data_IF_451447767580
#
_entry.id   IF_451447767580
#
_cell.length_a   1.000
_cell.length_b   1.000
_cell.length_c   1.000
_cell.angle_alpha   90.00
_cell.angle_beta   90.00
_cell.angle_gamma   90.00
#
_symmetry.space_group_name_H-M   'P 1'
#
loop_
_entity.id
_entity.type
_entity.pdbx_description
1 polymer ?
#
# COMPACT_ATOMS: atom_id res chain seq x y z
N UNK A 1 -70.57 4.54 18.67
CA UNK A 1 -71.54 4.01 18.21
C UNK A 1 -70.76 2.57 17.47
N UNK A 2 -71.28 1.89 18.25
CA UNK A 2 -71.67 0.06 18.20
C UNK A 2 -70.75 -0.66 17.43
N UNK A 3 -70.39 -1.36 18.37
CA UNK A 3 -70.30 -2.70 18.97
C UNK A 3 -70.40 -3.72 18.34
N UNK A 4 -69.21 -4.65 19.05
CA UNK A 4 -69.36 -6.73 19.31
C UNK A 4 -69.54 -6.95 17.89
N UNK A 5 -69.06 -8.36 18.05
CA UNK A 5 -69.24 -9.58 19.11
C UNK A 5 -68.30 -10.79 18.92
N UNK A 6 -67.23 -11.23 19.35
CA UNK A 6 -66.99 -12.70 20.17
C UNK A 6 -67.23 -13.73 19.39
N UNK A 7 -66.73 -14.62 19.33
CA UNK A 7 -67.59 -16.07 19.28
C UNK A 7 -66.13 -17.44 19.62
N UNK A 8 -65.58 -17.52 20.25
CA UNK A 8 -65.31 -18.76 20.57
C UNK A 8 -65.82 -20.03 20.00
N UNK A 9 -65.27 -21.03 19.78
CA UNK A 9 -65.72 -22.18 20.18
C UNK A 9 -64.52 -23.54 20.15
N UNK A 10 -64.57 -24.16 21.17
CA UNK A 10 -63.77 -25.22 21.54
C UNK A 10 -64.54 -27.00 21.09
N UNK A 11 -63.87 -27.52 20.44
CA UNK A 11 -64.67 -29.25 20.74
C UNK A 11 -63.64 -30.36 20.26
N UNK A 12 -63.50 -30.77 21.01
CA UNK A 12 -62.99 -32.32 21.58
C UNK A 12 -63.13 -33.33 20.60
N UNK A 13 -61.71 -33.75 20.41
CA UNK A 13 -61.97 -35.76 20.70
C UNK A 13 -62.14 -36.28 19.83
N UNK A 14 -61.06 -37.34 19.11
CA UNK A 14 -61.33 -38.62 18.76
C UNK A 14 -59.79 -39.18 19.17
N UNK A 15 -59.20 -40.16 19.97
CA UNK A 15 -58.51 -41.05 19.74
C UNK A 15 -58.94 -42.35 19.33
N UNK A 16 -58.17 -42.43 17.95
CA UNK A 16 -57.82 -43.96 17.89
C UNK A 16 -56.37 -44.11 16.84
N UNK A 17 -56.00 -45.01 18.40
CA UNK A 17 -54.82 -46.01 17.93
C UNK A 17 -55.09 -46.73 16.86
N UNK A 18 -53.66 -46.65 16.12
CA UNK A 18 -53.48 -47.73 14.80
C UNK A 18 -51.98 -47.56 14.50
N UNK A 19 -51.57 -49.03 15.52
CA UNK A 19 -50.25 -49.37 15.26
C UNK A 19 -50.09 -50.17 13.79
N UNK A 20 -49.31 -48.76 12.86
CA UNK A 20 -48.62 -48.99 11.71
C UNK A 20 -47.18 -49.56 12.09
N UNK A 21 -47.06 -50.71 12.00
CA UNK A 21 -45.23 -51.05 11.86
C UNK A 21 -44.37 -51.22 10.62
N UNK A 22 -43.55 -49.57 11.24
CA UNK A 22 -42.78 -49.07 10.04
C UNK A 22 -41.94 -50.16 9.92
N UNK A 23 -41.83 -50.76 8.91
CA UNK A 23 -40.54 -51.34 8.30
C UNK A 23 -39.04 -50.16 8.28
N UNK A 24 -38.45 -50.35 9.50
CA UNK A 24 -37.37 -49.50 8.66
C UNK A 24 -36.24 -49.60 7.94
N UNK A 25 -36.64 -49.04 6.94
CA UNK A 25 -35.68 -48.93 5.90
C UNK A 25 -34.01 -48.39 5.94
N UNK A 26 -33.57 -49.45 6.25
CA UNK A 26 -31.65 -48.85 6.78
C UNK A 26 -31.64 -47.68 6.11
N UNK A 27 -31.31 -46.85 5.88
CA UNK A 27 -30.32 -46.24 4.91
C UNK A 27 -28.66 -46.53 4.77
N UNK A 28 -28.64 -46.43 3.32
CA UNK A 28 -27.32 -47.05 3.30
C UNK A 28 -25.98 -46.16 3.75
N UNK A 29 -25.15 -46.88 4.20
CA UNK A 29 -24.07 -46.17 5.47
C UNK A 29 -23.18 -45.63 4.15
N UNK A 30 -23.21 -44.42 4.49
CA UNK A 30 -22.19 -43.37 3.24
C UNK A 30 -20.88 -43.81 3.63
N UNK A 31 -19.90 -44.19 2.47
CA UNK A 31 -19.00 -44.87 2.28
C UNK A 31 -17.78 -43.42 3.17
N UNK A 32 -16.89 -43.79 4.32
CA UNK A 32 -16.19 -42.41 4.77
C UNK A 32 -15.65 -41.76 3.52
N UNK A 33 -15.69 -40.40 3.37
CA UNK A 33 -14.54 -39.80 2.58
C UNK A 33 -13.64 -39.75 2.68
N UNK A 34 -12.37 -40.44 2.05
CA UNK A 34 -11.28 -40.40 1.86
C UNK A 34 -10.99 -39.25 2.89
N UNK A 35 -9.72 -39.73 3.53
CA UNK A 35 -9.59 -38.05 5.04
C UNK A 35 -8.72 -37.44 4.11
N UNK A 36 -9.33 -36.25 3.76
CA UNK A 36 -8.37 -34.97 2.64
C UNK A 36 -6.69 -35.00 3.95
N UNK A 37 -5.80 -35.52 3.15
CA UNK A 37 -4.54 -35.44 3.36
C UNK A 37 -4.41 -34.24 3.90
N UNK A 38 -4.51 -33.88 5.13
CA UNK A 38 -4.03 -32.43 5.59
C UNK A 38 -2.51 -32.49 5.17
N UNK A 39 -2.24 -31.95 4.24
CA UNK A 39 -0.80 -31.19 4.20
C UNK A 39 -0.40 -30.32 5.08
N UNK A 40 0.49 -31.46 6.11
CA UNK A 40 1.43 -30.49 7.21
C UNK A 40 1.90 -29.14 6.25
N UNK A 41 1.40 -28.44 6.62
CA UNK A 41 2.28 -27.40 5.96
C UNK A 41 3.03 -26.94 7.14
N UNK A 42 4.43 -28.11 6.28
CA UNK A 42 5.66 -27.75 7.11
C UNK A 42 6.22 -25.80 7.15
N UNK A 43 6.26 -25.42 8.07
CA UNK A 43 6.51 -24.07 8.67
C UNK A 43 7.76 -24.21 8.19
N UNK A 44 8.19 -24.05 6.94
CA UNK A 44 9.37 -24.02 6.33
C UNK A 44 9.95 -22.03 7.38
N UNK A 45 10.92 -22.70 8.21
CA UNK A 45 11.55 -21.36 8.97
C UNK A 45 12.24 -21.04 8.18
N UNK A 46 11.59 -20.06 6.56
CA UNK A 46 12.53 -18.87 5.71
C UNK A 46 13.16 -17.97 7.21
N UNK A 47 14.42 -18.13 6.60
CA UNK A 47 15.45 -16.71 7.34
C UNK A 47 14.94 -15.43 6.86
N UNK A 48 14.76 -14.38 7.60
CA UNK A 48 13.92 -13.47 7.04
C UNK A 48 15.00 -12.60 5.81
N UNK A 49 14.41 -12.56 5.06
CA UNK A 49 15.24 -11.86 3.75
C UNK A 49 15.61 -12.68 2.85
N UNK A 50 15.43 -14.16 3.33
CA UNK A 50 16.33 -14.63 2.11
C UNK A 50 15.53 -15.22 1.00
N UNK A 51 14.05 -15.23 1.35
CA UNK A 51 13.39 -15.97 0.02
C UNK A 51 13.57 -14.70 -1.09
N UNK A 52 13.64 -13.23 -0.54
CA UNK A 52 13.75 -12.15 -1.82
C UNK A 52 14.86 -11.80 -2.13
N UNK A 53 15.89 -12.14 -1.35
CA UNK A 53 17.24 -11.94 -1.19
C UNK A 53 17.60 -10.66 0.23
N UNK A 54 18.97 -10.48 0.16
CA UNK A 54 19.30 -9.39 1.31
C UNK A 54 18.79 -7.84 1.35
N UNK A 55 18.52 -7.63 0.24
CA UNK A 55 18.60 -5.78 -0.57
C UNK A 55 17.08 -5.40 -0.36
N UNK A 56 16.29 -5.53 1.05
CA UNK A 56 15.10 -5.48 0.90
C UNK A 56 14.69 -3.79 1.64
N UNK A 57 14.08 -3.62 1.61
CA UNK A 57 12.88 -2.42 2.12
C UNK A 57 11.59 -2.62 2.35
N UNK A 58 11.01 -1.70 3.30
CA UNK A 58 11.99 -0.49 3.52
C UNK A 58 12.80 -0.65 5.07
N UNK A 59 13.12 0.17 5.58
CA UNK A 59 14.51 0.25 6.37
C UNK A 59 14.08 1.26 7.55
N UNK A 60 14.62 0.43 8.77
CA UNK A 60 14.82 1.59 9.87
C UNK A 60 16.30 2.63 9.57
N UNK A 61 16.02 3.83 9.14
CA UNK A 61 17.38 4.31 9.40
C UNK A 61 17.89 4.82 10.80
N UNK A 62 19.34 4.75 10.77
CA UNK A 62 19.68 5.36 12.22
C UNK A 62 20.17 6.42 12.00
N UNK A 63 19.59 7.88 12.24
CA UNK A 63 20.44 9.30 11.62
C UNK A 63 21.65 9.54 12.12
N UNK A 64 22.69 9.09 13.53
CA UNK A 64 23.59 9.38 14.01
C UNK A 64 24.85 7.97 12.87
N UNK A 65 23.95 6.90 12.44
CA UNK A 65 24.83 6.23 12.08
C UNK A 65 25.23 6.28 10.19
N UNK A 66 24.57 7.41 9.85
CA UNK A 66 24.64 7.48 8.28
C UNK A 66 26.10 8.14 8.03
N UNK A 67 26.53 7.76 6.95
CA UNK A 67 27.49 8.14 6.41
C UNK A 67 27.61 8.98 5.47
N UNK A 68 28.56 9.78 5.14
CA UNK A 68 28.20 11.01 4.22
C UNK A 68 28.61 10.57 2.89
N UNK A 69 27.60 10.64 1.80
CA UNK A 69 27.95 10.43 0.73
C UNK A 69 27.81 11.30 -0.25
N UNK A 70 28.26 11.41 -1.57
CA UNK A 70 28.18 12.27 -2.27
C UNK A 70 27.08 11.93 -3.99
N UNK A 71 26.19 11.91 -4.04
CA UNK A 71 25.48 11.86 -5.38
C UNK A 71 25.40 13.47 -5.83
N UNK A 72 24.98 13.06 -7.51
CA UNK A 72 24.61 14.38 -8.30
C UNK A 72 23.18 14.29 -8.69
N UNK A 73 22.03 15.07 -8.29
CA UNK A 73 20.96 15.03 -8.94
C UNK A 73 20.86 15.64 -9.65
N UNK A 74 20.26 15.90 -10.70
CA UNK A 74 19.40 16.80 -11.48
C UNK A 74 17.79 16.64 -11.61
N UNK A 75 17.07 17.39 -11.63
CA UNK A 75 15.51 17.33 -11.51
C UNK A 75 15.19 18.07 -12.74
N UNK A 76 14.50 17.35 -13.64
CA UNK A 76 13.47 17.69 -14.88
C UNK A 76 11.93 17.88 -14.47
N UNK A 77 11.22 18.32 -14.54
CA UNK A 77 9.89 18.79 -14.32
C UNK A 77 9.05 19.25 -15.17
N UNK A 78 9.15 18.92 -16.39
CA UNK A 78 8.52 18.98 -17.99
C UNK A 78 7.07 19.34 -17.32
N UNK A 79 6.43 17.81 -17.16
CA UNK A 79 4.96 17.32 -16.84
C UNK A 79 4.89 16.42 -15.85
N UNK A 80 5.28 17.65 -14.68
CA UNK A 80 4.53 16.93 -13.61
C UNK A 80 3.46 17.57 -12.91
N UNK A 81 2.25 17.06 -14.12
CA UNK A 81 0.70 16.79 -13.18
C UNK A 81 0.29 15.64 -13.73
N UNK A 82 -0.09 15.19 -12.45
CA UNK A 82 -0.57 13.87 -12.74
C UNK A 82 -1.84 13.89 -13.60
N UNK A 83 -2.52 12.86 -14.66
CA UNK A 83 -3.64 13.02 -15.28
C UNK A 83 -4.24 12.23 -14.97
N UNK A 84 -3.64 11.07 -13.73
CA UNK A 84 -4.72 9.71 -13.71
C UNK A 84 -4.54 9.96 -12.50
N UNK A 85 -5.61 9.41 -11.02
CA UNK A 85 -5.75 9.31 -10.21
C UNK A 85 -7.00 8.09 -9.71
N UNK A 86 -6.42 7.00 -8.91
CA UNK A 86 -6.92 5.73 -9.23
C UNK A 86 -7.01 5.42 -7.72
N UNK A 87 -7.67 4.62 -6.94
CA UNK A 87 -8.23 3.89 -5.28
C UNK A 87 -7.82 2.72 -6.20
N UNK A 88 -6.79 1.65 -5.60
CA UNK A 88 -6.39 0.59 -5.53
C UNK A 88 -7.31 -0.30 -4.63
N UNK A 89 -8.05 0.00 -3.83
CA UNK A 89 -8.21 -0.44 -2.37
C UNK A 89 -7.06 -0.77 -1.39
N UNK A 90 -6.46 -0.48 -1.77
CA UNK A 90 -4.71 -0.81 -1.07
C UNK A 90 -3.53 0.46 -1.02
N UNK A 91 -3.95 1.05 -2.00
CA UNK A 91 -3.29 2.79 -1.96
C UNK A 91 -3.81 3.91 -3.15
N UNK A 92 -3.57 4.85 -2.76
CA UNK A 92 -4.21 5.97 -3.40
C UNK A 92 -3.03 6.08 -4.37
N UNK A 93 -3.17 6.15 -5.75
CA UNK A 93 -2.49 6.45 -6.78
C UNK A 93 -2.44 7.71 -7.49
N UNK A 94 -1.45 8.04 -8.18
CA UNK A 94 -1.61 9.46 -8.82
C UNK A 94 -0.42 9.20 -10.18
N UNK A 95 -0.65 8.93 -11.19
CA UNK A 95 0.05 8.65 -12.44
C UNK A 95 0.26 9.82 -13.16
N UNK A 96 1.56 9.77 -13.48
CA UNK A 96 1.90 11.05 -14.51
C UNK A 96 2.56 10.94 -15.95
N UNK A 97 2.07 11.59 -16.93
CA UNK A 97 2.51 11.63 -18.47
C UNK A 97 4.04 11.83 -18.46
N UNK A 98 4.36 10.70 -19.51
CA UNK A 98 5.95 11.15 -19.98
C UNK A 98 6.23 12.09 -19.90
N UNK A 99 7.57 12.35 -19.57
CA UNK A 99 7.93 13.72 -20.06
C UNK A 99 9.05 14.67 -18.68
N UNK A 100 8.82 14.60 -17.45
CA UNK A 100 9.84 14.41 -16.37
C UNK A 100 10.04 13.37 -16.13
N UNK A 101 11.48 13.89 -15.58
CA UNK A 101 12.39 12.92 -14.97
C UNK A 101 13.50 13.18 -13.87
N UNK A 102 14.22 12.79 -12.99
CA UNK A 102 15.17 12.51 -12.38
C UNK A 102 16.20 11.97 -12.41
N UNK A 103 17.69 12.77 -12.60
CA UNK A 103 18.98 11.64 -12.89
C UNK A 103 19.31 12.08 -11.82
N UNK A 104 20.36 10.36 -11.23
CA UNK A 104 20.46 10.16 -10.23
C UNK A 104 22.05 9.31 -10.56
N UNK A 105 23.35 10.19 -10.42
CA UNK A 105 24.33 9.56 -10.78
C UNK A 105 24.62 8.91 -12.33
N UNK A 106 24.38 10.20 -13.31
CA UNK A 106 24.69 9.87 -14.30
C UNK A 106 23.26 9.39 -15.17
N UNK A 107 22.35 8.71 -14.23
CA UNK A 107 20.98 7.41 -15.07
C UNK A 107 20.15 8.29 -14.78
N UNK A 108 18.94 8.15 -15.85
CA UNK A 108 17.94 9.55 -15.82
C UNK A 108 16.72 8.07 -16.15
N UNK A 109 16.17 8.56 -14.76
CA UNK A 109 14.77 7.95 -13.97
C UNK A 109 13.86 8.97 -14.32
N UNK A 110 12.45 8.33 -15.27
CA UNK A 110 11.49 9.00 -15.71
C UNK A 110 10.48 8.86 -14.74
N UNK A 111 9.62 9.98 -14.31
CA UNK A 111 8.84 10.29 -13.27
C UNK A 111 7.75 9.10 -13.79
N UNK A 112 6.84 8.44 -13.09
CA UNK A 112 5.89 7.24 -13.63
C UNK A 112 4.32 7.42 -12.38
N UNK A 113 4.89 7.61 -11.34
CA UNK A 113 3.77 7.95 -10.07
C UNK A 113 3.96 8.46 -8.66
N UNK A 114 2.99 8.35 -8.02
CA UNK A 114 3.47 8.89 -6.79
C UNK A 114 1.80 8.31 -6.29
N UNK A 115 1.94 7.58 -4.80
CA UNK A 115 1.47 7.21 -3.53
C UNK A 115 1.93 7.09 -2.66
N UNK A 116 0.32 6.60 -1.61
CA UNK A 116 1.25 7.09 -0.23
C UNK A 116 0.55 5.63 0.66
N UNK A 117 1.49 5.38 1.86
CA UNK A 117 1.48 4.60 2.83
C UNK A 117 1.12 4.99 4.01
N UNK A 118 0.31 4.37 4.60
CA UNK A 118 -0.36 4.59 5.99
C UNK A 118 -0.29 3.08 6.97
N UNK A 119 0.22 3.57 7.81
CA UNK A 119 1.74 4.10 8.38
C UNK A 119 2.69 4.50 7.63
N UNK A 120 3.74 4.98 7.72
CA UNK A 120 5.10 5.30 7.36
C UNK A 120 5.68 3.43 7.37
N UNK A 121 6.04 3.46 6.04
CA UNK A 121 6.64 2.00 5.72
C UNK A 121 8.72 2.29 6.43
N UNK A 122 9.23 3.61 6.48
CA UNK A 122 10.15 3.66 6.90
C UNK A 122 10.15 4.13 8.11
N UNK A 123 11.61 3.85 8.41
CA UNK A 123 11.68 4.64 10.05
C UNK A 123 12.77 5.81 10.41
N UNK A 124 12.65 6.81 10.84
CA UNK A 124 14.12 7.16 11.24
C UNK A 124 14.00 6.83 12.88
N UNK A 125 15.08 6.79 13.57
CA UNK A 125 15.63 6.59 14.73
C UNK A 125 14.42 5.86 15.41
N UNK A 126 13.82 4.73 15.19
CA UNK A 126 12.83 3.86 15.17
C UNK A 126 11.20 4.63 15.16
N UNK A 127 11.49 5.70 14.79
CA UNK A 127 10.29 6.15 14.91
C UNK A 127 9.52 6.43 13.55
N UNK A 128 8.18 5.52 13.89
CA UNK A 128 7.10 5.13 12.57
C UNK A 128 6.12 6.93 12.55
N UNK A 129 5.86 7.06 11.53
CA UNK A 129 5.33 8.52 11.18
C UNK A 129 3.90 8.17 11.01
N UNK A 130 3.16 8.80 10.61
CA UNK A 130 1.64 8.31 10.29
C UNK A 130 1.60 8.55 9.01
N UNK A 131 2.05 8.46 8.14
CA UNK A 131 2.04 8.43 6.63
C UNK A 131 2.99 9.04 6.02
N UNK A 132 3.70 7.90 5.09
CA UNK A 132 4.35 8.40 3.89
C UNK A 132 4.39 8.67 2.50
N UNK A 133 4.58 8.90 1.88
CA UNK A 133 4.55 9.19 0.29
C UNK A 133 5.89 9.03 -0.73
N UNK A 134 5.24 8.38 -1.75
CA UNK A 134 6.34 8.11 -2.89
C UNK A 134 5.90 8.48 -4.14
N UNK A 135 7.50 9.19 -4.83
CA UNK A 135 7.50 9.65 -5.76
C UNK A 135 8.52 8.46 -6.49
N UNK A 136 7.75 7.70 -7.31
CA UNK A 136 8.28 6.75 -8.63
C UNK A 136 8.94 6.86 -9.85
N UNK A 137 10.02 6.73 -9.91
CA UNK A 137 10.90 7.30 -11.10
C UNK A 137 11.92 5.98 -11.50
N UNK A 138 11.39 5.41 -12.46
CA UNK A 138 11.98 4.49 -13.58
C UNK A 138 12.50 4.71 -14.48
N UNK A 139 13.95 3.81 -14.84
CA UNK A 139 14.36 3.17 -16.25
C UNK A 139 13.90 2.04 -16.96
N UNK A 140 12.87 2.15 -17.96
CA UNK A 140 12.37 1.10 -18.50
C UNK A 140 14.13 0.11 -19.29
N UNK A 141 13.16 -1.30 -18.71
CA UNK A 141 14.17 -2.23 -19.25
C UNK A 141 14.28 -2.08 -20.71
N UNK A 142 15.98 -2.37 -20.90
CA UNK A 142 16.05 -2.54 -22.43
C UNK A 142 15.53 -3.70 -23.10
N UNK A 143 15.51 -4.73 -22.69
CA UNK A 143 14.87 -6.10 -22.86
C UNK A 143 13.91 -7.18 -21.92
N UNK A 144 13.05 -7.73 -22.39
CA UNK A 144 12.56 -8.68 -20.99
C UNK A 144 13.31 -8.72 -20.13
N UNK A 145 14.23 -9.27 -19.90
CA UNK A 145 15.10 -10.14 -19.21
C UNK A 145 15.81 -8.99 -18.53
N UNK A 146 15.79 -7.82 -18.75
CA UNK A 146 16.29 -6.74 -17.59
C UNK A 146 15.69 -6.25 -16.79
N UNK A 147 15.53 -6.53 -15.38
CA UNK A 147 14.59 -5.92 -14.43
C UNK A 147 14.95 -4.55 -14.75
N UNK A 148 13.49 -3.80 -14.41
CA UNK A 148 13.20 -2.50 -14.43
C UNK A 148 14.27 -1.90 -13.07
N UNK A 149 14.95 -0.52 -13.56
CA UNK A 149 15.61 0.02 -12.23
C UNK A 149 14.69 1.86 -11.71
N UNK A 150 14.77 1.21 -10.34
CA UNK A 150 13.70 2.56 -9.95
C UNK A 150 14.45 3.92 -8.99
N UNK A 151 13.83 4.62 -9.06
CA UNK A 151 14.69 5.68 -8.00
C UNK A 151 13.34 6.50 -7.33
N UNK A 152 13.56 5.88 -6.04
CA UNK A 152 12.19 6.65 -5.28
C UNK A 152 12.75 7.57 -4.39
N UNK A 153 11.59 8.51 -4.24
CA UNK A 153 11.96 10.02 -3.34
C UNK A 153 10.65 9.83 -2.35
N UNK A 154 10.74 9.18 -1.10
CA UNK A 154 10.13 9.13 -0.11
C UNK A 154 9.83 10.20 0.61
N UNK A 155 8.54 10.60 1.08
CA UNK A 155 8.77 11.68 2.50
C UNK A 155 8.16 11.34 3.11
N UNK A 156 8.67 11.70 4.49
CA UNK A 156 7.49 11.26 5.70
C UNK A 156 6.81 12.70 6.12
N UNK A 157 5.45 11.97 6.64
CA UNK A 157 4.63 12.96 7.45
C UNK A 157 4.16 12.71 8.95
N UNK A 158 4.26 13.99 9.34
CA UNK A 158 3.57 14.46 10.92
C UNK A 158 2.16 15.25 10.48
N UNK A 159 1.75 14.74 11.89
CA UNK A 159 0.24 15.53 12.03
C UNK A 159 0.67 17.20 12.25
N UNK A 160 -0.11 17.67 11.46
CA UNK A 160 0.52 19.54 11.39
C UNK A 160 -0.58 20.20 10.48
N UNK A 161 -0.19 21.07 9.65
CA UNK A 161 -0.70 21.89 8.70
C UNK A 161 -1.60 21.34 7.73
N UNK A 162 -2.25 21.71 7.18
CA UNK A 162 -3.03 21.15 5.97
C UNK A 162 -1.90 21.06 5.10
N UNK A 163 -1.59 19.76 3.97
CA UNK A 163 -0.84 19.93 2.93
C UNK A 163 -1.70 20.11 1.55
N UNK A 164 -0.86 21.12 0.90
CA UNK A 164 -1.64 22.12 -0.15
C UNK A 164 -1.65 20.27 -1.32
N UNK A 165 -0.63 20.10 -1.44
CA UNK A 165 -1.01 18.77 -2.93
C UNK A 165 -1.58 17.82 -2.43
N UNK A 166 -2.01 17.56 -1.44
CA UNK A 166 -2.96 16.24 -0.81
C UNK A 166 -4.34 16.69 -0.97
N UNK A 167 -4.59 17.96 -0.71
CA UNK A 167 -5.64 18.91 -0.77
C UNK A 167 -6.40 18.65 -2.15
N UNK A 168 -5.25 19.09 -3.31
CA UNK A 168 -5.26 19.37 -4.53
C UNK A 168 -6.40 18.45 -5.56
N UNK A 169 -6.21 17.15 -4.38
CA UNK A 169 -6.35 15.94 -5.09
C UNK A 169 -7.75 14.98 -4.59
N UNK A 170 -7.36 15.08 -3.41
CA UNK A 170 -7.70 14.17 -2.32
C UNK A 170 -9.78 14.18 -2.07
N UNK A 171 -10.19 14.96 -2.59
CA UNK A 171 -11.66 15.28 -2.80
C UNK A 171 -11.97 14.56 -3.71
N UNK A 172 -11.64 13.84 -4.82
CA UNK A 172 -11.41 13.83 -6.11
C UNK A 172 -11.32 12.03 -5.89
N UNK A 173 -10.56 11.51 -4.98
CA UNK A 173 -10.42 10.18 -5.20
C UNK A 173 -11.61 9.70 -5.19
N UNK A 174 -11.80 8.45 -5.78
CA UNK A 174 -13.12 7.39 -5.96
C UNK A 174 -13.12 6.79 -4.53
N UNK A 175 -14.33 6.83 -4.34
CA UNK A 175 -14.57 6.13 -2.93
C UNK A 175 -14.19 4.89 -2.47
N UNK A 176 -14.33 3.99 -4.16
CA UNK A 176 -14.59 2.40 -4.22
C UNK A 176 -13.13 2.61 -5.45
N UNK A 177 -12.82 1.05 -5.43
CA UNK A 177 -11.58 0.39 -5.97
C UNK A 177 -12.24 0.85 -8.05
N UNK A 178 -10.91 1.89 -8.45
CA UNK A 178 -11.26 2.34 -9.66
C UNK A 178 -10.64 3.73 -10.28
N UNK A 179 -10.25 4.38 -11.23
CA UNK A 179 -9.48 5.42 -11.49
C UNK A 179 -10.56 6.33 -12.38
N UNK A 180 -10.06 7.49 -12.30
CA UNK A 180 -10.44 8.85 -13.44
C UNK A 180 -9.33 9.35 -13.48
N UNK A 181 -9.98 10.09 -14.68
CA UNK A 181 -8.84 11.33 -15.13
C UNK A 181 -8.36 12.41 -14.65
N UNK A 182 -8.17 13.20 -14.54
CA UNK A 182 -7.67 14.25 -14.24
C UNK A 182 -7.78 15.54 -15.22
N UNK A 183 -8.05 16.60 -14.60
CA UNK A 183 -7.84 17.62 -16.21
C UNK A 183 -6.30 18.57 -15.82
N UNK A 184 -5.92 19.00 -16.88
CA UNK A 184 -4.26 19.49 -16.33
C UNK A 184 -4.86 20.40 -15.78
N UNK A 185 -3.56 21.19 -14.82
CA UNK A 185 -3.39 22.24 -13.74
C UNK A 185 -4.36 21.73 -12.50
N UNK A 186 -4.79 21.07 -12.69
CA UNK A 186 -5.96 20.45 -11.18
C UNK A 186 -5.08 19.85 -9.98
N UNK A 187 -4.18 19.16 -10.95
CA UNK A 187 -2.96 18.52 -9.46
C UNK A 187 -2.01 18.80 -10.23
N UNK A 188 -1.28 19.21 -8.81
CA UNK A 188 0.33 19.51 -9.13
C UNK A 188 1.56 19.12 -7.86
N UNK A 189 2.41 18.33 -8.13
CA UNK A 189 3.69 18.47 -6.99
C UNK A 189 3.73 19.92 -6.50
N UNK A 190 3.50 19.84 -5.50
CA UNK A 190 4.13 21.16 -4.54
C UNK A 190 5.54 21.60 -5.17
N UNK A 191 5.52 22.77 -5.25
CA UNK A 191 7.22 23.46 -4.96
C UNK A 191 8.38 22.64 -4.54
N UNK A 192 7.92 22.43 -2.95
CA UNK A 192 8.26 21.65 -2.39
C UNK A 192 8.65 20.32 -2.58
N UNK A 193 7.91 19.62 -3.04
CA UNK A 193 8.43 18.22 -3.86
C UNK A 193 9.42 18.28 -5.18
N UNK A 194 9.64 19.36 -5.45
CA UNK A 194 10.15 19.75 -6.59
C UNK A 194 11.83 20.48 -6.32
N UNK A 195 12.17 20.67 -4.77
CA UNK A 195 13.57 21.07 -4.29
C UNK A 195 14.43 20.56 -4.93
N UNK A 196 15.45 20.68 -5.51
CA UNK A 196 16.78 20.27 -5.08
C UNK A 196 17.68 19.67 -4.36
N UNK A 197 17.14 21.30 -3.36
CA UNK A 197 18.05 20.99 -2.63
C UNK A 197 17.89 20.42 -0.91
N UNK A 198 16.78 19.36 -1.28
CA UNK A 198 16.42 18.91 -0.41
C UNK A 198 17.72 17.73 0.49
N UNK A 199 17.90 18.19 2.00
CA UNK A 199 18.68 16.55 2.85
C UNK A 199 18.40 15.76 2.39
N UNK A 200 18.46 14.56 2.17
CA UNK A 200 18.23 12.74 1.98
C UNK A 200 18.82 12.03 2.91
N UNK A 201 18.75 10.92 2.95
CA UNK A 201 19.25 9.25 2.96
C UNK A 201 19.41 9.24 2.00
N UNK A 202 20.11 8.27 1.29
CA UNK A 202 20.49 7.17 0.76
C UNK A 202 20.74 6.31 0.72
N UNK A 203 20.14 5.12 0.15
CA UNK A 203 20.42 3.39 0.41
C UNK A 203 19.76 3.12 -0.89
N UNK A 204 20.32 1.62 -1.03
CA UNK A 204 19.66 0.77 -1.77
C UNK A 204 19.12 -0.36 -1.36
N UNK A 205 18.03 -0.29 -2.11
CA UNK A 205 17.05 -1.38 -1.52
C UNK A 205 15.94 -2.10 -2.26
N UNK A 206 14.42 -2.28 -2.17
CA UNK A 206 13.93 -3.09 -3.03
C UNK A 206 12.79 -2.28 -2.99
N UNK A 207 11.18 -2.77 -4.10
CA UNK A 207 10.40 -2.35 -3.82
C UNK A 207 10.00 -2.86 -2.64
N UNK A 208 8.64 -1.93 -2.11
CA UNK A 208 8.07 -2.58 -0.89
C UNK A 208 7.20 -2.98 -1.14
N UNK A 209 6.39 -3.76 -2.17
CA UNK A 209 5.02 -3.86 -2.61
C UNK A 209 5.82 -5.35 -3.26
N UNK A 210 5.11 -6.84 -3.54
CA UNK A 210 5.55 -7.85 -4.55
C UNK A 210 5.89 -7.59 -6.26
N UNK A 211 6.91 -7.29 -6.53
CA UNK A 211 7.68 -9.19 -6.43
C UNK A 211 9.21 -8.42 -5.33
N UNK A 212 9.07 -7.26 -4.62
CA UNK A 212 10.22 -6.96 -4.16
C UNK A 212 11.67 -6.69 -5.33
N UNK A 213 11.11 -6.34 -6.50
CA UNK A 213 12.72 -6.52 -7.25
C UNK A 213 13.58 -5.42 -5.99
N UNK A 214 15.30 -6.25 -6.18
CA UNK A 214 15.86 -5.10 -4.99
C UNK A 214 16.93 -4.40 -6.27
N UNK A 215 15.90 -3.47 -7.02
CA UNK A 215 16.99 -2.83 -8.12
C UNK A 215 16.41 -1.04 -7.63
N UNK A 216 16.13 -0.98 -6.57
CA UNK A 216 15.68 0.26 -6.07
C UNK A 216 17.05 1.25 -5.29
N UNK A 217 16.75 2.61 -6.00
CA UNK A 217 17.75 3.70 -4.91
C UNK A 217 16.67 4.52 -4.15
N UNK A 218 17.24 4.19 -3.06
CA UNK A 218 15.92 5.11 -2.44
C UNK A 218 16.76 6.39 -1.51
N UNK A 219 15.92 7.48 -2.02
CA UNK A 219 15.96 8.90 -1.69
C UNK A 219 15.51 9.24 -0.35
N UNK A 220 14.96 8.98 1.04
CA UNK A 220 14.37 9.82 2.03
C UNK A 220 14.85 10.90 2.45
N UNK A 221 13.67 11.69 1.96
CA UNK A 221 13.95 13.17 2.52
C UNK A 221 13.92 13.51 4.35
N UNK A 222 15.08 14.44 4.94
CA UNK A 222 15.36 13.79 6.37
C UNK A 222 14.61 15.29 6.52
N UNK A 223 13.71 16.29 5.70
CA UNK A 223 12.72 17.10 6.67
C UNK A 223 11.44 15.95 6.41
N UNK A 224 10.74 16.26 7.66
CA UNK A 224 9.58 15.65 7.82
C UNK A 224 8.26 17.13 7.44
N UNK A 225 7.94 16.32 6.69
CA UNK A 225 6.27 16.86 6.29
C UNK A 225 4.95 17.04 6.99
N UNK A 226 4.56 17.67 6.85
CA UNK A 226 3.05 17.94 7.74
C UNK A 226 1.85 17.66 6.28
N UNK A 227 1.01 16.90 7.75
CA UNK A 227 -0.23 16.80 6.96
C UNK A 227 -1.69 17.19 7.72
N UNK A 228 -2.39 17.50 7.58
CA UNK A 228 -2.83 17.82 8.13
C UNK A 228 -4.16 16.39 9.45
N UNK A 229 -4.50 15.87 10.23
CA UNK A 229 -5.66 14.83 10.68
C UNK A 229 -6.21 14.37 10.07
N UNK A 230 -6.81 15.46 9.26
CA UNK A 230 -8.24 14.96 8.56
C UNK A 230 -7.44 14.14 7.09
N UNK A 231 -6.42 15.03 6.71
CA UNK A 231 -6.06 14.44 5.21
C UNK A 231 -5.42 12.66 5.40
N UNK A 232 -5.10 12.90 6.68
CA UNK A 232 -4.08 11.63 7.23
C UNK A 232 -5.35 10.64 7.42
N UNK A 233 -6.02 10.52 8.32
CA UNK A 233 -7.32 10.02 8.64
C UNK A 233 -8.00 9.26 6.87
N UNK A 234 -8.54 10.54 6.51
CA UNK A 234 -8.91 10.26 5.03
C UNK A 234 -8.28 9.52 3.94
N UNK A 235 -7.23 9.78 3.90
CA UNK A 235 -6.15 8.50 2.97
C UNK A 235 -6.31 6.80 3.63
N UNK A 236 -5.81 6.97 5.01
CA UNK A 236 -6.07 6.02 5.75
C UNK A 236 -7.15 5.14 5.57
N UNK A 237 -8.60 5.98 5.54
CA UNK A 237 -9.91 5.26 5.31
C UNK A 237 -9.97 4.86 3.79
N UNK A 238 -9.67 4.99 3.31
CA UNK A 238 -9.31 4.76 1.60
C UNK A 238 -8.29 3.97 1.40
N UNK A 239 -7.45 3.62 1.97
CA UNK A 239 -6.25 2.16 1.63
C UNK A 239 -6.23 1.60 2.77
N UNK A 240 -6.56 1.67 4.16
CA UNK A 240 -5.83 1.34 5.09
C UNK A 240 -5.26 0.83 5.45
N UNK A 241 -4.03 0.08 6.72
CA UNK A 241 -2.94 -0.44 6.98
C UNK A 241 -2.20 -1.04 5.85
N UNK A 242 -1.33 -0.77 4.99
CA UNK A 242 -0.64 -1.48 3.85
C UNK A 242 0.66 -0.80 3.61
N UNK A 243 1.21 -0.51 4.77
CA UNK A 243 2.95 -0.50 4.75
C UNK A 243 3.36 -1.73 4.86
N UNK A 244 4.48 -2.19 4.54
CA UNK A 244 5.59 -3.23 4.63
C UNK A 244 6.57 -3.17 5.90
N UNK A 245 6.59 -4.34 7.16
CA UNK A 245 7.68 -4.03 8.38
C UNK A 245 8.84 -3.89 7.39
N UNK A 246 9.66 -3.38 8.43
CA UNK A 246 11.49 -3.01 7.99
C UNK A 246 11.72 -4.04 7.74
N UNK A 247 12.73 -3.83 7.08
CA UNK A 247 13.64 -4.95 6.63
C UNK A 247 14.89 -4.73 7.39
N UNK A 248 15.93 -6.12 7.44
CA UNK A 248 17.15 -5.36 8.19
C UNK A 248 18.36 -4.85 7.01
N UNK A 249 19.43 -4.30 7.53
CA UNK A 249 20.16 -3.69 6.45
C UNK A 249 21.30 -4.45 6.00
N UNK A 250 21.59 -5.17 6.77
CA UNK A 250 22.56 -6.50 6.41
C UNK A 250 23.86 -5.92 5.72
N UNK A 251 24.13 -5.14 6.62
CA UNK A 251 25.60 -4.56 6.25
C UNK A 251 25.99 -3.36 5.26
N UNK A 252 24.33 -3.17 4.62
CA UNK A 252 24.18 -1.68 3.76
C UNK A 252 24.81 -0.62 4.50
N UNK A 253 25.14 0.35 4.07
CA UNK A 253 25.11 1.74 4.14
C UNK A 253 23.62 2.61 3.99
N UNK A 254 23.86 3.65 4.39
CA UNK A 254 22.49 4.42 4.22
C UNK A 254 23.62 5.86 4.50
N UNK A 255 23.52 6.50 3.61
CA UNK A 255 24.20 7.70 2.71
C UNK A 255 23.29 9.05 3.69
N UNK A 256 24.48 9.90 3.91
CA UNK A 256 23.29 11.42 3.56
C UNK A 256 24.51 12.98 3.44
#
# INVERSE_FOLDING_TARGET
MIATQRATLALLVALSLLTACECRQAKPAVAPEPAAKQESKEKRYALPGLDHGLVQSPVNILSGQAEGGHHEIAINLLHAEPDHLENKGHTIQLDFQPGSSVAFDGNDYQLKQFHFHTPSEHQIDGVTYPMEGHIVNMIEPKTPEDPPRYLVVSFLFRMGDVDPFISSFLDQVPSEEGGKDLEAGQVYLSPNDRNPDYEYYHYRGSLTTPPYTETVEWLIVKEIQQASPEQIRRIHLLEGDNARGVQALYGRKVED
#
